data_IF_680218465465
#
_entry.id   IF_680218465465
#
_cell.length_a   1.000
_cell.length_b   1.000
_cell.length_c   1.000
_cell.angle_alpha   90.00
_cell.angle_beta   90.00
_cell.angle_gamma   90.00
#
_symmetry.space_group_name_H-M   'P 1'
#
loop_
_entity.id
_entity.type
_entity.pdbx_description
1 polymer ?
#
# COMPACT_ATOMS: atom_id res chain seq x y z
N UNK A 1 -4.68 -4.50 18.48
CA UNK A 1 -4.89 -5.83 18.05
C UNK A 1 -5.13 -5.70 16.37
N UNK A 2 -4.18 -6.80 15.69
CA UNK A 2 -4.88 -6.14 14.11
C UNK A 2 -6.60 -6.68 13.80
N UNK A 3 -6.99 -6.19 12.63
CA UNK A 3 -8.21 -6.01 12.29
C UNK A 3 -8.28 -7.39 11.69
N UNK A 4 -9.81 -8.12 11.70
CA UNK A 4 -9.98 -8.85 10.41
C UNK A 4 -9.59 -8.74 9.25
N UNK A 5 -8.89 -9.88 8.79
CA UNK A 5 -8.43 -10.44 7.25
C UNK A 5 -9.29 -9.71 5.96
N UNK A 6 -10.77 -9.42 6.17
CA UNK A 6 -11.28 -9.26 5.33
C UNK A 6 -11.54 -7.45 5.43
N UNK A 7 -11.23 -6.85 6.25
CA UNK A 7 -10.71 -5.06 6.83
C UNK A 7 -9.83 -4.67 6.01
N UNK A 8 -8.51 -5.36 5.48
CA UNK A 8 -8.11 -4.97 4.69
C UNK A 8 -8.14 -5.30 3.29
N UNK A 9 -7.63 -4.41 2.31
CA UNK A 9 -7.55 -4.43 0.61
C UNK A 9 -5.62 -4.08 0.57
N UNK A 10 -5.99 -4.65 -0.67
CA UNK A 10 -4.01 -5.08 -1.39
C UNK A 10 -4.00 -3.82 -2.45
N UNK A 11 -3.06 -2.78 -2.23
CA UNK A 11 -2.31 -2.01 -3.26
C UNK A 11 -0.96 -2.95 -2.88
N UNK A 12 -0.75 -2.89 -4.60
CA UNK A 12 0.99 -3.27 -5.27
C UNK A 12 1.11 -2.63 -6.54
N UNK A 13 2.43 -2.72 -7.10
CA UNK A 13 2.88 -2.49 -8.04
C UNK A 13 3.55 -3.23 -8.83
N UNK A 14 3.55 -4.84 -8.52
CA UNK A 14 4.05 -6.08 -9.01
C UNK A 14 5.49 -5.85 -8.69
N UNK A 15 6.11 -5.36 -7.81
CA UNK A 15 7.52 -5.38 -7.17
C UNK A 15 7.07 -5.64 -5.46
N UNK A 16 6.16 -5.30 -4.83
CA UNK A 16 5.65 -6.00 -3.39
C UNK A 16 4.40 -5.25 -3.54
N UNK A 17 3.71 -5.27 -2.52
CA UNK A 17 2.21 -5.06 -2.13
C UNK A 17 2.37 -4.31 -0.67
N UNK A 18 1.17 -3.58 -0.66
CA UNK A 18 0.93 -3.40 1.58
C UNK A 18 -0.38 -3.29 1.48
N UNK A 19 -0.83 -4.04 3.05
CA UNK A 19 -2.08 -3.68 2.96
C UNK A 19 -3.01 -2.88 3.85
N UNK A 20 -3.69 -1.83 3.57
CA UNK A 20 -4.48 -0.70 3.47
C UNK A 20 -6.18 -1.56 4.55
N UNK A 21 -6.01 -1.06 5.80
CA UNK A 21 -7.26 -1.19 6.92
C UNK A 21 -8.14 -0.40 6.77
N UNK A 22 -9.70 -0.60 6.64
CA UNK A 22 -10.58 0.06 6.52
C UNK A 22 -10.23 1.72 7.66
N UNK A 23 -9.73 1.45 8.47
CA UNK A 23 -9.61 2.54 9.21
C UNK A 23 -8.25 3.74 8.78
N UNK A 24 -7.64 3.41 7.10
CA UNK A 24 -6.35 4.37 6.73
C UNK A 24 -5.06 3.82 7.25
N UNK A 25 -5.58 2.45 8.28
CA UNK A 25 -3.76 2.27 8.41
C UNK A 25 -3.31 1.03 7.53
N UNK A 26 -2.23 1.27 6.82
CA UNK A 26 -1.18 0.46 6.02
C UNK A 26 -0.44 -0.58 7.20
N UNK A 27 -0.85 -1.54 7.22
CA UNK A 27 -0.49 -2.56 8.77
C UNK A 27 0.62 -3.39 8.27
N UNK A 28 0.88 -3.85 6.69
CA UNK A 28 1.84 -4.69 6.31
C UNK A 28 1.96 -4.28 4.74
N UNK A 29 3.37 -4.16 5.11
CA UNK A 29 4.37 -3.92 3.45
C UNK A 29 6.02 -4.44 3.92
N UNK A 30 6.21 -4.98 2.65
CA UNK A 30 7.49 -5.23 2.69
C UNK A 30 7.86 -4.90 1.44
N UNK A 31 9.69 -3.95 1.65
CA UNK A 31 10.33 -2.51 0.71
C UNK A 31 11.57 -3.46 0.26
N UNK A 32 12.39 -3.67 -1.12
CA UNK A 32 11.33 -3.20 -2.26
C UNK A 32 10.57 -4.14 -2.90
N UNK A 33 10.93 -5.32 -2.38
CA UNK A 33 9.91 -6.19 -2.78
C UNK A 33 9.16 -7.66 -1.90
N UNK A 34 8.26 -8.74 -2.60
CA UNK A 34 7.88 -9.38 -2.08
C UNK A 34 8.10 -10.10 -0.70
N UNK A 35 9.57 -10.67 -1.05
CA UNK A 35 9.71 -11.82 -0.36
C UNK A 35 11.16 -10.80 0.39
N UNK A 36 10.81 -8.92 0.60
CA UNK A 36 12.07 -8.10 1.77
C UNK A 36 11.38 -8.31 2.83
N UNK A 37 12.04 -8.32 3.46
CA UNK A 37 11.64 -8.14 5.16
C UNK A 37 10.48 -7.26 5.47
N UNK A 38 9.71 -7.69 6.22
CA UNK A 38 8.50 -6.08 6.37
C UNK A 38 8.80 -4.95 6.92
N UNK A 39 8.76 -3.98 6.74
CA UNK A 39 9.02 -2.44 7.25
C UNK A 39 7.56 -2.22 8.44
N UNK A 40 6.32 -2.76 7.93
CA UNK A 40 5.30 -2.43 8.74
C UNK A 40 4.61 -4.05 8.95
N UNK A 41 4.47 -4.04 10.06
CA UNK A 41 4.11 -5.89 10.35
C UNK A 41 3.10 -5.51 11.62
N UNK A 42 2.64 -4.10 12.01
CA UNK A 42 1.27 -4.69 12.63
C UNK A 42 -0.15 -5.24 12.10
N UNK A 43 -0.04 -6.11 11.03
CA UNK A 43 -0.84 -7.39 10.84
C UNK A 43 -0.51 -8.37 11.78
N UNK A 44 0.51 -8.90 11.81
CA UNK A 44 1.01 -9.68 12.91
C UNK A 44 1.61 -10.14 14.04
N UNK A 45 1.56 -8.27 13.95
CA UNK A 45 1.87 -7.79 15.98
C UNK A 45 1.40 -6.63 16.67
N UNK A 46 1.47 -5.35 16.73
CA UNK A 46 0.90 -4.53 17.69
C UNK A 46 0.87 -3.30 16.54
N UNK A 47 0.93 -1.88 16.43
CA UNK A 47 1.50 -0.62 16.13
C UNK A 47 2.87 -0.47 15.97
N UNK A 48 3.26 -0.98 16.87
CA UNK A 48 4.61 -0.53 17.52
C UNK A 48 5.46 -1.09 16.42
N UNK A 49 5.22 -2.07 15.73
CA UNK A 49 5.80 -3.25 15.07
C UNK A 49 5.87 -2.46 13.56
N UNK A 50 4.99 -1.68 13.32
CA UNK A 50 5.48 -0.82 12.02
C UNK A 50 4.01 -0.98 11.37
N UNK A 51 3.32 0.70 11.04
CA UNK A 51 2.50 0.63 9.87
C UNK A 51 2.45 2.15 9.84
N UNK A 52 1.62 2.66 9.07
CA UNK A 52 1.34 4.32 8.29
C UNK A 52 -0.14 4.21 8.93
N UNK A 53 -0.55 4.94 9.80
CA UNK A 53 -2.09 5.77 9.63
C UNK A 53 -2.46 6.64 8.88
N UNK A 54 -3.35 6.95 8.23
CA UNK A 54 -3.95 7.87 7.80
C UNK A 54 -5.60 7.98 8.03
N UNK A 55 -5.80 9.26 8.72
CA UNK A 55 -7.53 8.74 9.29
C UNK A 55 -7.81 10.31 10.03
N UNK A 56 -9.22 10.80 9.97
CA UNK A 56 -9.52 11.46 10.78
C UNK A 56 -9.26 11.60 12.11
N UNK A 57 -9.01 12.60 12.93
CA UNK A 57 -8.72 12.71 13.89
C UNK A 57 -9.71 12.51 15.27
N UNK A 58 -11.54 12.65 14.93
CA UNK A 58 -12.43 12.08 15.36
C UNK A 58 -12.29 10.46 14.86
N UNK A 59 -13.20 10.10 16.13
CA UNK A 59 -13.56 8.26 15.76
C UNK A 59 -14.81 8.09 15.58
N UNK A 60 -15.43 7.16 14.98
CA UNK A 60 -16.75 7.28 14.69
C UNK A 60 -17.06 7.53 13.15
N UNK A 61 -16.01 7.68 12.36
CA UNK A 61 -16.50 7.87 11.08
C UNK A 61 -16.88 6.87 10.58
N UNK A 62 -17.88 7.25 9.34
CA UNK A 62 -18.74 6.33 8.79
C UNK A 62 -17.36 5.78 7.38
N UNK A 63 -17.23 4.18 6.81
CA UNK A 63 -16.03 4.54 5.87
C UNK A 63 -16.60 3.71 4.87
N UNK A 64 -16.03 4.24 3.47
CA UNK A 64 -16.28 3.51 2.58
C UNK A 64 -15.23 2.92 1.59
N UNK A 65 -15.15 1.73 1.41
CA UNK A 65 -13.66 1.74 -0.08
C UNK A 65 -14.43 1.21 -0.99
N UNK A 66 -13.62 1.60 -1.58
CA UNK A 66 -13.74 1.27 -3.81
C UNK A 66 -12.05 1.45 -4.22
N UNK A 67 -12.35 0.36 -4.75
CA UNK A 67 -10.94 0.36 -5.88
C UNK A 67 -11.53 1.11 -7.21
N UNK A 68 -10.34 1.86 -7.96
CA UNK A 68 -10.65 2.48 -9.21
C UNK A 68 -10.46 1.66 -10.46
N UNK A 69 -11.44 1.19 -10.99
CA UNK A 69 -11.64 0.83 -12.38
C UNK A 69 -10.88 -0.11 -12.91
N UNK A 70 -10.99 -1.76 -12.41
CA UNK A 70 -9.60 -2.55 -13.15
C UNK A 70 -8.54 -2.36 -12.18
N UNK A 71 -7.99 -1.12 -10.85
CA UNK A 71 -6.58 -1.52 -10.90
C UNK A 71 -6.78 -1.69 -9.36
N UNK A 72 -5.16 -1.23 -8.99
CA UNK A 72 -4.56 -1.70 -7.43
C UNK A 72 -4.57 -0.53 -6.84
N UNK A 73 -5.40 0.67 -7.07
CA UNK A 73 -5.36 1.59 -6.82
C UNK A 73 -6.68 1.86 -5.98
N UNK A 74 -6.71 2.05 -4.42
CA UNK A 74 -7.87 1.73 -3.57
C UNK A 74 -8.03 3.75 -3.04
N UNK A 75 -9.46 4.40 -2.89
CA UNK A 75 -10.36 5.03 -2.15
C UNK A 75 -10.58 4.22 -1.26
N UNK A 76 -10.48 5.05 0.11
CA UNK A 76 -11.16 5.01 1.46
C UNK A 76 -11.95 6.14 1.61
N UNK A 77 -13.16 6.44 1.83
CA UNK A 77 -13.62 7.95 2.07
C UNK A 77 -13.89 7.36 3.68
N UNK A 78 -13.81 8.48 3.90
CA UNK A 78 -14.61 9.01 5.84
C UNK A 78 -15.36 9.69 5.77
N UNK A 79 -16.49 9.85 6.35
CA UNK A 79 -17.95 10.51 6.50
C UNK A 79 -17.84 11.23 8.31
N UNK A 80 -17.28 12.49 8.35
CA UNK A 80 -17.49 12.57 9.50
C UNK A 80 -18.96 13.32 10.11
N UNK A 81 -19.08 14.05 11.17
CA UNK A 81 -19.94 15.52 11.34
C UNK A 81 -19.75 16.36 10.73
N UNK A 82 -18.12 16.90 10.95
CA UNK A 82 -17.84 18.15 9.97
C UNK A 82 -17.31 18.02 8.82
N UNK A 83 -17.57 16.89 7.91
CA UNK A 83 -17.38 16.97 6.85
C UNK A 83 -17.06 15.25 5.97
N UNK A 84 -15.96 15.29 4.46
CA UNK A 84 -16.23 14.21 4.23
C UNK A 84 -14.66 14.35 3.54
N UNK A 85 -13.93 13.15 3.73
CA UNK A 85 -12.03 13.27 3.35
C UNK A 85 -12.33 11.76 2.11
N UNK A 86 -11.61 11.95 1.09
CA UNK A 86 -10.95 10.41 0.61
C UNK A 86 -9.42 10.49 0.68
N UNK A 87 -8.78 8.91 1.11
CA UNK A 87 -7.66 9.06 0.95
C UNK A 87 -7.47 8.20 -0.08
N UNK A 88 -6.78 8.24 -1.44
CA UNK A 88 -6.39 7.48 -2.31
C UNK A 88 -4.88 6.59 -2.25
N UNK A 89 -5.18 5.47 -1.95
CA UNK A 89 -3.51 5.12 -1.48
C UNK A 89 -3.37 4.07 -2.75
N UNK A 90 -1.93 3.89 -3.51
CA UNK A 90 -1.30 3.38 -4.28
C UNK A 90 0.22 3.40 -4.64
N UNK A 91 0.60 2.90 -5.17
CA UNK A 91 2.08 2.51 -5.44
C UNK A 91 2.48 2.26 -6.52
N UNK A 92 3.78 2.91 -7.38
CA UNK A 92 4.71 3.27 -8.70
C UNK A 92 5.50 2.72 -8.11
N UNK A 93 6.11 2.09 -9.61
CA UNK A 93 8.00 2.06 -9.40
C UNK A 93 8.68 2.61 -10.23
N UNK A 94 9.29 2.76 -9.75
CA UNK A 94 10.39 3.60 -10.53
C UNK A 94 11.99 3.27 -10.90
N UNK A 95 12.63 3.62 -11.36
CA UNK A 95 14.15 3.11 -11.60
C UNK A 95 14.79 3.35 -10.35
N UNK A 96 15.31 2.10 -9.85
CA UNK A 96 16.35 2.18 -8.07
C UNK A 96 15.62 2.74 -7.20
N UNK A 97 13.74 2.68 -7.11
CA UNK A 97 12.87 3.58 -5.92
C UNK A 97 11.35 2.79 -6.29
N UNK A 98 11.06 2.07 -5.12
CA UNK A 98 9.57 2.17 -4.89
C UNK A 98 8.96 2.83 -4.54
N UNK A 99 7.79 3.84 -4.89
CA UNK A 99 6.77 4.34 -4.07
C UNK A 99 5.91 4.10 -3.42
N UNK A 100 5.37 4.50 -2.44
CA UNK A 100 4.22 4.40 -1.87
C UNK A 100 3.78 6.08 -1.98
N UNK A 101 2.31 5.91 -2.21
CA UNK A 101 1.73 7.47 -2.04
C UNK A 101 -0.11 7.43 -1.67
N UNK A 102 0.41 8.47 -0.46
CA UNK A 102 -1.45 8.49 -0.43
C UNK A 102 -1.98 10.08 -0.56
N UNK A 103 -2.73 10.01 -0.73
CA UNK A 103 -3.45 11.35 -1.27
C UNK A 103 -4.84 11.49 -0.53
N UNK A 104 -4.36 12.82 0.07
CA UNK A 104 -5.48 12.93 0.98
C UNK A 104 -7.11 14.09 0.57
N UNK A 105 -7.98 13.94 0.44
CA UNK A 105 -8.63 14.92 -0.48
C UNK A 105 -9.88 15.17 0.18
N UNK A 106 -9.79 16.67 0.52
CA UNK A 106 -11.19 16.97 0.94
C UNK A 106 -12.27 17.08 0.14
N UNK A 107 -13.39 16.04 0.43
CA UNK A 107 -14.65 16.27 -0.28
C UNK A 107 -15.39 16.94 -0.10
N UNK A 108 -15.75 17.58 1.10
CA UNK A 108 -16.73 18.09 1.37
C UNK A 108 -16.78 18.96 3.00
N UNK A 109 -17.11 19.92 3.38
CA UNK A 109 -16.68 20.30 4.51
C UNK A 109 -15.46 20.51 4.99
N UNK A 110 -14.86 20.47 6.42
CA UNK A 110 -13.80 20.41 6.65
C UNK A 110 -13.15 19.10 7.79
N UNK A 111 -12.20 18.45 7.40
CA UNK A 111 -11.69 17.40 8.49
C UNK A 111 -10.84 17.51 8.75
N UNK A 112 -10.46 17.54 9.97
CA UNK A 112 -9.19 17.27 11.12
C UNK A 112 -8.89 15.73 11.04
N UNK A 113 -7.22 16.05 10.34
CA UNK A 113 -6.63 14.77 10.12
C UNK A 113 -5.89 14.65 10.89
N UNK A 114 -5.53 13.06 11.13
CA UNK A 114 -4.14 13.20 12.08
C UNK A 114 -3.40 11.82 10.61
N UNK A 115 -1.79 11.76 11.09
CA UNK A 115 -1.23 10.82 10.62
C UNK A 115 -0.09 10.12 11.45
N UNK A 116 0.20 8.91 11.21
CA UNK A 116 1.09 8.24 12.29
C UNK A 116 1.60 7.11 11.74
N UNK A 117 3.17 7.59 11.67
CA UNK A 117 4.00 6.51 10.91
C UNK A 117 5.27 5.72 11.84
N UNK A 118 4.50 4.69 11.83
CA UNK A 118 6.45 3.74 12.47
C UNK A 118 6.89 3.25 11.22
N UNK A 119 7.78 3.10 11.81
CA UNK A 119 8.87 2.12 10.73
C UNK A 119 9.44 0.92 11.45
N UNK A 120 9.63 -0.08 11.03
CA UNK A 120 10.48 -0.92 12.26
C UNK A 120 10.94 -1.86 10.99
N UNK A 121 11.58 -1.75 10.07
CA UNK A 121 12.72 -2.84 9.40
C UNK A 121 13.04 -4.48 10.14
N UNK A 122 12.73 -5.19 9.19
CA UNK A 122 12.70 -7.03 9.41
C UNK A 122 12.18 -7.27 10.50
N UNK A 123 10.74 -7.19 10.10
CA UNK A 123 9.29 -7.24 10.66
C UNK A 123 9.19 -6.87 11.94
N UNK A 124 9.82 -5.80 11.72
CA UNK A 124 9.37 -4.96 13.89
C UNK A 124 10.69 -5.05 14.42
N UNK A 125 11.30 -5.43 14.26
CA UNK A 125 12.97 -6.13 14.59
C UNK A 125 13.72 -4.60 15.02
N UNK A 126 14.24 -3.95 14.00
CA UNK A 126 15.16 -3.07 13.58
C UNK A 126 14.55 -1.46 13.60
N UNK A 127 14.92 -0.87 14.24
CA UNK A 127 14.22 0.72 14.76
C UNK A 127 15.27 1.28 14.07
N UNK A 128 14.96 2.34 12.63
CA UNK A 128 15.98 3.25 11.53
C UNK A 128 16.02 4.28 12.61
N UNK A 129 17.30 4.51 12.03
CA UNK A 129 17.89 5.80 12.23
C UNK A 129 17.19 6.93 11.46
N UNK A 130 16.85 8.18 12.21
CA UNK A 130 15.51 9.23 11.56
C UNK A 130 16.19 10.35 11.72
N UNK A 131 16.56 10.81 10.75
CA UNK A 131 16.90 11.93 10.44
C UNK A 131 15.87 13.20 9.40
N UNK A 132 15.88 14.41 9.48
CA UNK A 132 15.30 15.70 8.71
C UNK A 132 16.46 16.23 7.76
N UNK A 133 15.78 16.21 6.19
CA UNK A 133 16.99 16.88 5.53
C UNK A 133 16.78 18.62 5.49
N UNK A 134 17.63 18.58 4.58
CA UNK A 134 17.74 20.27 4.55
C UNK A 134 16.07 20.64 3.52
N UNK A 135 15.58 19.69 2.92
CA UNK A 135 14.47 19.94 2.15
C UNK A 135 12.91 19.35 3.12
N UNK A 136 13.41 19.67 4.42
CA UNK A 136 12.29 19.22 5.26
C UNK A 136 11.74 17.84 5.15
N UNK A 137 12.33 16.88 4.02
CA UNK A 137 11.88 15.35 4.17
C UNK A 137 12.77 14.62 5.28
N UNK A 138 11.83 13.29 5.85
CA UNK A 138 12.25 12.51 6.93
C UNK A 138 12.73 11.47 6.19
N UNK A 139 14.40 11.01 6.95
CA UNK A 139 14.97 9.68 6.12
C UNK A 139 14.80 8.48 7.44
N UNK A 140 14.41 7.43 7.06
CA UNK A 140 14.33 6.21 7.80
C UNK A 140 15.32 4.94 7.42
N UNK A 141 16.47 5.20 7.82
CA UNK A 141 17.63 4.27 7.45
C UNK A 141 17.69 3.11 8.31
N UNK A 142 17.83 1.96 7.47
CA UNK A 142 18.59 0.96 8.81
C UNK A 142 19.57 0.06 7.45
N UNK A 143 20.65 -0.14 7.67
CA UNK A 143 21.42 -1.12 7.02
C UNK A 143 21.34 -0.74 5.05
N UNK A 144 21.17 -1.44 4.46
CA UNK A 144 20.97 -0.94 3.09
C UNK A 144 20.04 -0.49 2.40
N UNK A 145 18.92 -0.44 3.70
CA UNK A 145 17.57 -0.04 2.87
C UNK A 145 17.43 1.79 3.78
N UNK A 146 16.79 2.57 2.93
CA UNK A 146 16.24 4.01 3.18
C UNK A 146 14.32 3.91 2.93
N UNK A 147 13.83 4.61 3.79
CA UNK A 147 12.51 4.72 3.16
C UNK A 147 12.68 6.68 3.63
N UNK A 148 12.32 7.72 2.31
CA UNK A 148 12.32 8.96 2.41
C UNK A 148 10.51 9.58 2.35
N UNK A 149 10.34 10.05 3.37
CA UNK A 149 8.77 10.79 3.62
C UNK A 149 9.17 12.11 3.23
N UNK A 150 8.46 12.19 2.45
CA UNK A 150 7.66 13.69 1.67
C UNK A 150 6.49 13.69 1.96
N UNK A 151 5.46 15.27 2.91
CA UNK A 151 4.84 15.54 3.61
C UNK A 151 4.76 16.98 3.42
N UNK A 152 3.31 17.18 3.15
CA UNK A 152 3.28 18.79 2.87
C UNK A 152 2.91 19.72 4.39
N UNK A 153 2.63 18.43 5.13
CA UNK A 153 2.33 19.44 6.45
C UNK A 153 3.32 19.00 7.42
N UNK A 154 3.20 19.56 8.87
CA UNK A 154 4.19 19.63 10.09
C UNK A 154 4.57 17.92 10.83
N UNK A 155 5.53 17.90 10.81
CA UNK A 155 5.96 16.26 10.76
C UNK A 155 6.62 16.40 12.34
N UNK A 156 6.52 15.88 13.80
CA UNK A 156 7.63 15.87 14.66
C UNK A 156 7.46 14.40 15.47
N UNK A 157 8.89 13.67 15.96
CA UNK A 157 8.77 12.82 16.13
C UNK A 157 8.15 12.58 18.12
N UNK A 158 7.76 11.59 17.88
CA UNK A 158 7.21 11.01 19.43
C UNK A 158 7.07 9.81 19.74
N UNK A 159 7.83 9.26 21.06
CA UNK A 159 8.03 8.25 21.43
C UNK A 159 8.18 6.77 20.13
N UNK A 160 9.38 7.21 19.14
CA UNK A 160 10.12 6.48 18.28
C UNK A 160 8.77 6.44 17.31
N UNK A 161 7.76 7.32 16.90
CA UNK A 161 6.87 7.77 15.90
C UNK A 161 6.58 9.27 15.09
N UNK A 162 6.31 9.24 13.93
CA UNK A 162 6.69 10.04 13.24
C UNK A 162 4.86 10.52 13.30
N UNK A 163 4.40 11.90 13.89
CA UNK A 163 3.02 12.07 14.03
C UNK A 163 2.88 13.29 13.40
N UNK A 164 1.91 13.62 12.94
CA UNK A 164 1.35 14.91 12.39
C UNK A 164 -0.43 15.01 12.36
N UNK A 165 -0.63 16.19 12.25
CA UNK A 165 -2.28 16.84 12.67
C UNK A 165 -1.92 17.74 11.67
N UNK A 166 -3.38 17.73 10.77
CA UNK A 166 -3.62 18.94 9.97
C UNK A 166 -5.40 18.89 9.75
N UNK A 167 -5.43 19.66 8.92
CA UNK A 167 -6.63 20.26 8.43
C UNK A 167 -6.73 19.86 7.01
N UNK A 168 -8.23 19.52 6.18
CA UNK A 168 -8.43 19.16 4.79
C UNK A 168 -9.93 20.08 4.58
N UNK A 169 -9.64 21.61 4.10
CA UNK A 169 -10.34 21.54 3.30
C UNK A 169 -10.77 21.45 1.68
N UNK A 170 -12.51 21.01 1.77
CA UNK A 170 -12.78 21.13 0.25
C UNK A 170 -12.72 21.27 -0.68
N UNK A 171 -12.17 20.66 -1.12
CA UNK A 171 -11.58 20.96 -2.90
C UNK A 171 -9.69 20.58 -2.87
N UNK A 172 -9.29 20.92 -1.43
CA UNK A 172 -8.01 20.78 -1.27
C UNK A 172 -7.02 19.18 -1.18
N UNK A 173 -6.18 19.10 -1.98
CA UNK A 173 -5.61 17.62 -1.80
C UNK A 173 -3.91 17.85 -1.19
N UNK A 174 -3.78 16.82 -0.63
CA UNK A 174 -2.22 16.92 0.27
C UNK A 174 -1.83 15.29 -0.44
N UNK A 175 -0.81 15.26 -0.72
CA UNK A 175 -0.15 13.98 -1.01
C UNK A 175 1.07 13.73 0.34
N UNK A 176 1.13 12.85 -0.07
CA UNK A 176 2.05 11.95 1.33
C UNK A 176 2.76 11.06 0.41
N UNK A 177 4.28 10.94 0.19
CA UNK A 177 5.11 10.24 -0.88
C UNK A 177 6.30 9.71 0.37
N UNK A 178 6.10 8.33 0.35
CA UNK A 178 7.14 6.93 0.71
C UNK A 178 8.21 6.55 0.01
N UNK A 179 9.27 6.98 -0.02
CA UNK A 179 9.70 6.33 -1.23
C UNK A 179 11.23 5.27 -0.61
N UNK A 180 10.86 3.57 -0.94
CA UNK A 180 12.56 2.91 -0.85
C UNK A 180 13.12 3.33 -1.40
N UNK A 181 14.66 3.32 -1.27
CA UNK A 181 15.73 3.35 -1.78
C UNK A 181 16.90 2.48 -1.12
N UNK A 182 17.80 2.28 -1.60
CA UNK A 182 18.86 2.18 -1.32
C UNK A 182 19.94 3.10 -0.39
N UNK A 183 20.45 2.92 0.75
CA UNK A 183 20.84 4.12 2.02
C UNK A 183 22.03 4.50 1.82
N UNK A 184 22.89 3.94 -0.06
CA UNK A 184 23.99 4.57 -0.44
C UNK A 184 23.84 4.87 -1.34
N UNK A 185 22.65 5.59 -2.06
CA UNK A 185 22.50 6.06 -3.23
C UNK A 185 22.26 7.97 -2.95
N UNK A 186 22.48 8.49 -3.82
CA UNK A 186 22.14 9.78 -4.03
C UNK A 186 20.47 10.22 -3.86
N UNK A 187 20.19 10.94 -2.63
CA UNK A 187 18.13 11.06 -2.59
C UNK A 187 17.78 11.16 -4.16
N UNK A 188 16.54 10.77 -4.28
CA UNK A 188 15.68 10.94 -5.66
C UNK A 188 14.89 12.49 -5.11
N UNK A 189 14.59 12.86 -6.48
CA UNK A 189 13.61 13.86 -6.50
C UNK A 189 12.04 13.06 -5.77
N UNK A 190 11.42 13.90 -5.27
CA UNK A 190 10.39 13.36 -4.68
C UNK A 190 9.11 13.65 -6.26
N UNK A 191 8.78 12.66 -6.38
CA UNK A 191 7.61 12.53 -7.73
C UNK A 191 6.42 12.96 -7.45
N UNK A 192 6.18 13.63 -8.21
CA UNK A 192 4.54 14.23 -8.54
C UNK A 192 3.87 13.11 -8.36
N UNK A 193 2.49 13.57 -7.47
CA UNK A 193 1.46 12.36 -6.80
C UNK A 193 0.49 12.40 -8.22
N UNK A 194 -0.08 13.14 -8.69
CA UNK A 194 -0.97 13.73 -9.37
C UNK A 194 -0.79 12.87 -10.67
N UNK A 195 0.30 13.26 -11.19
CA UNK A 195 0.84 12.60 -12.91
C UNK A 195 1.49 11.28 -12.30
N UNK A 196 1.72 10.89 -11.24
CA UNK A 196 1.88 9.12 -10.96
C UNK A 196 0.42 8.60 -10.66
N UNK A 197 -0.23 8.96 -10.13
CA UNK A 197 -1.74 8.57 -9.85
C UNK A 197 -2.12 8.07 -11.56
N UNK A 198 -2.16 9.19 -12.52
CA UNK A 198 -2.94 9.62 -13.64
C UNK A 198 -1.82 8.28 -14.83
N UNK A 199 -0.70 8.06 -14.36
CA UNK A 199 -0.09 7.11 -14.90
C UNK A 199 -0.28 5.76 -14.31
N UNK A 200 -0.26 4.99 -13.34
CA UNK A 200 -0.75 4.02 -13.06
C UNK A 200 -1.97 3.76 -13.07
N UNK A 201 -2.91 4.85 -12.74
CA UNK A 201 -4.30 4.36 -13.95
C UNK A 201 -4.21 4.16 -15.11
N UNK A 202 -3.52 4.75 -15.82
CA UNK A 202 -3.21 4.26 -17.20
C UNK A 202 -2.63 3.22 -17.55
N UNK A 203 -1.92 3.01 -16.70
CA UNK A 203 -1.11 1.20 -16.83
C UNK A 203 -2.21 0.11 -16.55
N UNK A 204 -3.11 0.31 -15.32
CA UNK A 204 -4.04 -0.48 -15.32
C UNK A 204 -5.52 -0.28 -16.13
N UNK A 205 -5.36 0.42 -16.81
CA UNK A 205 -6.98 0.41 -17.27
C UNK A 205 -6.32 -0.05 -18.83
N UNK A 206 -5.03 0.11 -19.41
CA UNK A 206 -4.75 -0.45 -20.47
C UNK A 206 -4.43 -2.17 -20.36
N UNK A 207 -3.80 -2.63 -19.23
CA UNK A 207 -4.02 -3.99 -19.27
C UNK A 207 -5.36 -4.65 -18.78
N UNK A 208 -6.41 -4.02 -18.32
CA UNK A 208 -7.90 -4.45 -17.36
C UNK A 208 -8.96 -4.44 -18.48
N UNK A 209 -8.61 -3.58 -19.74
CA UNK A 209 -9.70 -2.99 -20.68
C UNK A 209 -9.12 -4.39 -21.73
N UNK A 210 -8.07 -5.11 -21.84
CA UNK A 210 -8.21 -6.14 -22.57
C UNK A 210 -9.64 -7.36 -22.14
N UNK A 211 -9.89 -7.51 -20.93
CA UNK A 211 -10.88 -8.12 -20.08
C UNK A 211 -11.91 -8.46 -20.97
N UNK A 212 -12.62 -9.69 -21.51
CA UNK A 212 -14.02 -9.59 -22.15
C UNK A 212 -15.04 -8.86 -21.26
N UNK A 213 -15.93 -8.18 -22.11
CA UNK A 213 -16.56 -7.34 -21.62
C UNK A 213 -18.30 -7.96 -21.43
N UNK A 214 -19.02 -7.32 -20.75
CA UNK A 214 -20.41 -7.77 -20.61
C UNK A 214 -20.17 -9.09 -19.70
N UNK A 215 -21.96 -9.78 -19.87
CA UNK A 215 -22.01 -10.46 -18.50
C UNK A 215 -21.16 -11.83 -18.23
N UNK A 216 -20.29 -11.91 -19.39
CA UNK A 216 -19.30 -13.28 -19.72
C UNK A 216 -18.24 -13.18 -18.16
N UNK A 217 -18.09 -11.96 -17.48
CA UNK A 217 -17.20 -12.12 -16.48
C UNK A 217 -17.96 -11.30 -15.41
N UNK A 218 -18.30 -11.75 -14.41
CA UNK A 218 -18.25 -10.99 -13.09
C UNK A 218 -17.27 -10.15 -12.28
N UNK A 219 -17.86 -9.06 -11.78
CA UNK A 219 -16.88 -7.92 -11.05
C UNK A 219 -16.09 -8.67 -9.89
N UNK A 220 -16.52 -9.69 -9.28
CA UNK A 220 -15.28 -10.55 -8.46
C UNK A 220 -14.63 -11.52 -9.00
N UNK A 221 -14.53 -11.98 -10.30
CA UNK A 221 -13.61 -12.25 -11.39
C UNK A 221 -12.57 -11.15 -11.81
N UNK A 222 -13.25 -10.24 -12.63
CA UNK A 222 -12.09 -9.50 -12.76
C UNK A 222 -11.58 -8.66 -11.28
N UNK A 223 -12.16 -8.24 -10.74
CA UNK A 223 -11.50 -8.15 -9.11
C UNK A 223 -10.17 -9.44 -9.05
N UNK A 224 -10.76 -10.51 -8.93
CA UNK A 224 -9.81 -11.49 -8.64
C UNK A 224 -8.43 -11.47 -9.91
N UNK A 225 -9.06 -11.45 -11.04
CA UNK A 225 -7.48 -11.29 -11.84
C UNK A 225 -6.35 -10.00 -11.48
N UNK A 226 -7.25 -9.13 -11.16
CA UNK A 226 -6.50 -7.83 -10.79
C UNK A 226 -5.55 -7.78 -9.71
N UNK A 227 -5.94 -8.77 -9.21
CA UNK A 227 -5.52 -9.40 -7.65
C UNK A 227 -4.44 -10.41 -8.04
N UNK A 228 -4.53 -11.41 -8.66
CA UNK A 228 -3.66 -12.22 -9.02
C UNK A 228 -2.33 -11.64 -10.04
N UNK A 229 -2.76 -10.54 -10.76
CA UNK A 229 -2.04 -10.20 -11.69
C UNK A 229 -0.95 -9.27 -10.40
N UNK A 230 -1.19 -8.28 -9.71
CA UNK A 230 -0.49 -7.45 -8.87
C UNK A 230 0.12 -8.50 -7.86
N UNK A 231 -0.17 -10.13 -8.03
CA UNK A 231 0.84 -10.60 -7.05
C UNK A 231 1.88 -11.81 -8.01
N UNK A 232 2.10 -11.24 -9.36
CA UNK A 232 3.07 -11.41 -10.22
C UNK A 232 3.99 -10.48 -10.47
N UNK A 233 5.44 -10.77 -10.19
CA UNK A 233 6.82 -10.03 -10.02
C UNK A 233 6.94 -9.12 -11.54
N UNK A 234 6.97 -8.14 -11.91
CA UNK A 234 6.85 -7.42 -13.06
C UNK A 234 7.62 -7.60 -14.05
N UNK A 235 9.02 -7.91 -13.45
CA UNK A 235 10.39 -8.18 -14.28
C UNK A 235 10.50 -9.55 -14.58
N UNK A 236 10.21 -10.78 -13.56
CA UNK A 236 10.51 -12.27 -13.18
C UNK A 236 9.55 -12.93 -13.75
N UNK A 237 8.30 -12.36 -13.95
CA UNK A 237 7.14 -12.95 -13.88
C UNK A 237 6.55 -14.24 -12.77
N UNK A 238 7.67 -13.95 -11.51
CA UNK A 238 7.40 -14.66 -10.11
C UNK A 238 6.05 -14.31 -9.94
N UNK A 239 5.09 -15.54 -9.66
CA UNK A 239 4.05 -15.29 -8.99
C UNK A 239 4.21 -15.80 -7.45
N UNK A 240 3.81 -14.79 -6.44
CA UNK A 240 3.37 -15.34 -5.18
C UNK A 240 2.06 -16.05 -4.73
N UNK A 241 2.07 -16.80 -3.88
CA UNK A 241 0.63 -17.01 -3.05
C UNK A 241 0.09 -16.17 -3.11
N UNK A 242 -0.35 -16.02 -1.33
CA UNK A 242 -0.72 -14.87 -0.74
C UNK A 242 0.90 -13.22 -0.76
N UNK A 243 0.34 -12.09 -0.51
CA UNK A 243 1.17 -10.87 -0.13
C UNK A 243 1.59 -10.90 1.46
N UNK A 244 1.08 -12.30 2.34
CA UNK A 244 1.59 -12.38 3.63
C UNK A 244 2.12 -13.43 4.43
N UNK A 245 2.84 -13.35 5.19
CA UNK A 245 3.62 -14.33 5.67
C UNK A 245 2.42 -14.83 7.24
N UNK A 246 3.16 -16.09 8.26
CA UNK A 246 2.51 -16.30 8.90
C UNK A 246 1.43 -16.36 9.64
N UNK A 247 -0.08 -16.12 8.67
CA UNK A 247 -1.54 -16.23 8.73
C UNK A 247 -1.62 -17.80 8.53
N UNK A 248 -2.46 -18.19 9.64
CA UNK A 248 -2.85 -19.56 9.31
C UNK A 248 -4.19 -19.66 8.25
N UNK A 249 -4.12 -20.55 7.91
CA UNK A 249 -5.23 -21.07 6.87
C UNK A 249 -7.01 -21.12 7.60
N UNK A 250 -6.37 -21.70 8.75
CA UNK A 250 -7.76 -21.75 9.61
C UNK A 250 -7.13 -21.41 10.75
N UNK A 251 -8.26 -20.40 11.69
CA UNK A 251 -7.60 -20.25 12.98
C UNK A 251 -7.63 -21.52 13.60
N UNK A 252 -6.37 -20.79 14.58
CA UNK A 252 -6.14 -21.75 15.35
C UNK A 252 -5.14 -23.04 14.82
N UNK A 253 -4.90 -23.48 13.48
CA UNK A 253 -4.33 -24.24 12.27
C UNK A 253 -2.76 -23.86 12.29
N UNK A 254 -2.33 -25.22 11.80
CA UNK A 254 -0.65 -24.92 12.04
C UNK A 254 0.09 -23.89 10.84
N UNK A 255 -0.41 -24.20 10.00
CA UNK A 255 -0.06 -23.82 8.39
C UNK A 255 0.04 -22.32 8.90
N UNK A 256 1.18 -21.94 9.05
CA UNK A 256 0.92 -20.52 9.10
C UNK A 256 2.78 -20.28 8.23
N UNK A 257 3.19 -20.90 7.22
CA UNK A 257 4.30 -20.22 6.67
C UNK A 257 4.02 -18.95 5.91
N UNK A 258 5.63 -18.91 5.51
CA UNK A 258 6.16 -17.27 4.35
C UNK A 258 5.05 -17.87 2.99
N UNK A 259 4.42 -16.97 3.25
CA UNK A 259 3.05 -17.30 1.81
C UNK A 259 3.66 -16.48 0.18
N UNK A 260 4.68 -15.46 0.42
CA UNK A 260 5.19 -14.69 -0.43
C UNK A 260 5.73 -15.36 -1.27
N UNK A 261 6.49 -16.30 -1.16
CA UNK A 261 7.05 -17.31 -2.28
C UNK A 261 6.66 -17.40 -3.43
N UNK A 262 7.05 -18.55 -4.67
CA UNK A 262 6.39 -18.80 -5.34
C UNK A 262 6.29 -20.41 -5.29
N UNK A 263 5.00 -20.70 -5.12
CA UNK A 263 5.13 -22.50 -5.06
C UNK A 263 4.46 -22.59 -6.91
N UNK A 264 4.98 -23.70 -7.19
CA UNK A 264 4.97 -24.22 -8.58
C UNK A 264 3.34 -24.28 -8.78
N UNK A 265 2.91 -25.05 -7.60
CA UNK A 265 1.51 -25.46 -7.25
C UNK A 265 0.82 -24.27 -7.85
N UNK A 266 0.51 -22.96 -6.89
CA UNK A 266 -0.45 -21.78 -6.88
C UNK A 266 0.02 -21.23 -8.10
N UNK A 267 1.32 -21.19 -8.29
CA UNK A 267 1.85 -20.04 -9.78
C UNK A 267 0.82 -21.08 -10.88
N UNK A 268 0.65 -22.54 -10.95
CA UNK A 268 0.06 -22.97 -11.98
C UNK A 268 -1.46 -22.65 -12.10
N UNK A 269 -1.99 -22.60 -10.88
CA UNK A 269 -3.24 -22.01 -10.87
C UNK A 269 -3.64 -20.61 -11.04
N UNK A 270 -2.87 -19.57 -10.76
CA UNK A 270 -3.02 -18.42 -11.39
C UNK A 270 -2.92 -18.23 -12.52
N UNK A 271 -1.39 -19.32 -13.43
CA UNK A 271 -0.88 -19.13 -14.97
C UNK A 271 -2.62 -19.57 -15.89
N UNK A 272 -3.55 -21.02 -15.27
CA UNK A 272 -4.54 -21.12 -15.70
C UNK A 272 -5.45 -20.23 -16.10
N UNK A 273 -6.03 -19.39 -15.08
CA UNK A 273 -6.93 -17.93 -14.65
C UNK A 273 -6.62 -17.22 -15.56
N UNK A 274 -5.47 -16.70 -15.57
CA UNK A 274 -4.27 -15.32 -16.79
C UNK A 274 -5.20 -15.96 -17.97
N UNK A 275 -4.29 -17.39 -18.56
CA UNK A 275 -4.23 -17.96 -20.04
C UNK A 275 -6.18 -18.36 -20.36
N UNK A 276 -7.28 -18.56 -19.52
CA UNK A 276 -8.24 -18.73 -19.75
C UNK A 276 -9.49 -17.62 -20.08
N UNK A 277 -9.00 -16.50 -20.06
CA UNK A 277 -9.68 -14.99 -20.20
C UNK A 277 -8.27 -14.18 -21.15
N UNK A 278 -6.97 -15.32 -21.59
CA UNK A 278 -6.07 -14.30 -22.69
C UNK A 278 -5.36 -13.75 -22.34
N UNK A 279 -4.75 -13.83 -21.00
CA UNK A 279 -3.67 -13.04 -20.63
C UNK A 279 -2.40 -13.37 -20.43
N UNK A 280 -1.92 -13.85 -21.87
CA UNK A 280 -0.89 -14.61 -22.67
C UNK A 280 1.04 -14.18 -22.22
N UNK A 281 0.74 -12.77 -21.84
CA UNK A 281 1.93 -11.99 -21.60
C UNK A 281 2.54 -12.07 -20.06
N UNK A 282 1.37 -11.88 -18.97
CA UNK A 282 1.72 -12.65 -18.05
C UNK A 282 1.70 -14.33 -17.23
N UNK A 283 1.65 -14.85 -18.73
CA UNK A 283 1.40 -16.59 -18.37
C UNK A 283 2.82 -16.99 -19.09
#
# INVERSE_FOLDING_TARGET
MPRPIEDYALIGNQETVALVGRDGSIDWMGMPRFDSPACFSALLGAPEHGRWLMAPSTDGADVKRAYRDGSTVLETRFSTADGEVSVIDFMARRAGASDLMRVVRGVRGRVAMRTELIVRFDYGAVVPWVSRQEDGRLHFTAGPDRLTLSAPVELRGEDMRTVGEFDIHEGEELAFVLTWQHSWRGDLPTPDAASTLADVGAQWDAWSSRMPEGDAVSEAVRRSLVTLKALAHWETGGIIAPATTSLPEKIGGTRNWDYRYCWLRDATFTLYALLGLGFVDEA
#
